data_IF_803335132355
#
_entry.id   IF_803335132355
#
_cell.length_a   1.000
_cell.length_b   1.000
_cell.length_c   1.000
_cell.angle_alpha   90.00
_cell.angle_beta   90.00
_cell.angle_gamma   90.00
#
_symmetry.space_group_name_H-M   'P 1'
#
loop_
_entity.id
_entity.type
_entity.pdbx_description
1 polymer ?
#
# COMPACT_ATOMS: atom_id res chain seq x y z
N UNK A 1 32.37 -23.69 -0.84
CA UNK A 1 31.81 -23.23 -2.68
C UNK A 1 30.20 -24.25 -2.19
N UNK A 2 30.68 -25.34 -2.73
CA UNK A 2 29.02 -25.83 -2.53
C UNK A 2 27.97 -25.32 -1.43
N UNK A 3 28.15 -25.42 -0.23
CA UNK A 3 27.05 -24.96 0.90
C UNK A 3 26.86 -23.21 0.92
N UNK A 4 28.02 -22.63 0.08
CA UNK A 4 27.40 -21.50 -0.33
C UNK A 4 26.54 -21.18 -1.66
N UNK A 5 26.41 -21.94 -2.51
CA UNK A 5 25.89 -22.37 -3.78
C UNK A 5 24.22 -22.93 -3.37
N UNK A 6 25.05 -23.63 -2.26
CA UNK A 6 22.90 -23.95 -1.51
C UNK A 6 22.19 -22.95 -0.98
N UNK A 7 23.27 -22.31 -0.09
CA UNK A 7 22.16 -21.22 0.80
C UNK A 7 21.59 -19.77 0.01
N UNK A 8 22.53 -19.94 -1.40
CA UNK A 8 22.25 -18.82 -2.44
C UNK A 8 20.87 -18.93 -3.20
N UNK A 9 20.89 -20.95 -3.79
CA UNK A 9 20.07 -21.00 -4.01
C UNK A 9 18.55 -21.16 -3.24
N UNK A 10 18.29 -21.35 -1.82
CA UNK A 10 17.45 -21.35 -1.34
C UNK A 10 17.50 -19.65 -0.83
N UNK A 11 18.39 -19.04 -0.63
CA UNK A 11 17.89 -17.16 -0.87
C UNK A 11 16.75 -17.10 -1.93
N UNK A 12 17.55 -17.19 -3.05
CA UNK A 12 16.91 -16.88 -4.41
C UNK A 12 15.07 -17.62 -4.35
N UNK A 13 15.45 -18.72 -3.75
CA UNK A 13 14.12 -19.42 -3.77
C UNK A 13 12.88 -19.08 -2.67
N UNK A 14 13.51 -18.58 -1.73
CA UNK A 14 12.82 -17.42 -0.95
C UNK A 14 12.32 -16.04 -1.28
N UNK A 15 13.68 -15.66 -1.82
CA UNK A 15 13.05 -14.31 -2.40
C UNK A 15 11.56 -14.46 -3.33
N UNK A 16 11.45 -15.24 -3.97
CA UNK A 16 10.73 -15.86 -5.23
C UNK A 16 9.26 -16.20 -4.54
N UNK A 17 9.16 -15.69 -3.20
CA UNK A 17 8.48 -16.74 -2.07
C UNK A 17 7.66 -14.86 -1.24
N UNK A 18 8.64 -14.58 -0.94
CA UNK A 18 8.62 -13.69 0.00
C UNK A 18 9.19 -12.08 -0.04
N UNK A 19 8.92 -11.45 -1.47
CA UNK A 19 9.05 -9.74 -1.39
C UNK A 19 8.19 -9.21 -0.44
N UNK A 20 8.03 -8.34 0.67
CA UNK A 20 7.25 -7.58 0.97
C UNK A 20 7.06 -5.80 -0.19
N UNK A 21 5.55 -6.04 -0.50
CA UNK A 21 5.58 -5.21 -1.09
C UNK A 21 4.42 -3.95 -0.16
N UNK A 22 4.55 -3.12 -0.89
CA UNK A 22 2.96 -1.61 -0.79
C UNK A 22 1.92 -1.90 -1.23
N UNK A 23 1.05 -2.00 -0.80
CA UNK A 23 -0.21 -1.99 -1.98
C UNK A 23 -1.22 -1.14 -0.99
N UNK A 24 -1.88 -0.67 -2.40
CA UNK A 24 -3.00 0.44 -1.97
C UNK A 24 -4.17 0.05 -3.05
N UNK A 25 -5.32 0.11 -2.58
CA UNK A 25 -6.53 0.40 -3.78
C UNK A 25 -7.26 1.60 -4.05
N UNK A 26 -7.02 2.19 -4.81
CA UNK A 26 -7.57 3.34 -6.11
C UNK A 26 -9.39 2.83 -6.28
N UNK A 27 -10.54 3.20 -5.67
CA UNK A 27 -11.46 3.14 -5.96
C UNK A 27 -12.48 4.57 -6.46
N UNK A 28 -12.88 4.15 -8.18
CA UNK A 28 -13.80 5.80 -8.36
C UNK A 28 -14.54 5.22 -8.50
N UNK A 29 -15.77 6.49 -8.50
CA UNK A 29 -17.08 6.30 -8.93
C UNK A 29 -17.32 7.39 -9.25
N UNK A 30 -18.08 7.58 -10.58
CA UNK A 30 -18.76 8.82 -11.42
C UNK A 30 -19.44 9.56 -10.80
N UNK A 31 -20.15 9.55 -10.02
CA UNK A 31 -20.98 10.27 -9.76
C UNK A 31 -21.52 11.44 -9.96
N UNK A 32 -22.02 12.19 -8.94
CA UNK A 32 -22.08 13.94 -9.61
C UNK A 32 -20.82 15.07 -9.00
N UNK A 33 -19.63 14.03 -10.19
CA UNK A 33 -18.42 14.26 -9.40
C UNK A 33 -17.71 13.22 -9.17
N UNK A 34 -16.86 13.23 -9.50
CA UNK A 34 -16.02 11.41 -9.68
C UNK A 34 -15.72 11.77 -7.81
N UNK A 35 -15.69 10.32 -7.24
CA UNK A 35 -15.60 9.87 -5.71
C UNK A 35 -14.46 9.16 -5.45
N UNK A 36 -13.04 9.62 -5.26
CA UNK A 36 -11.87 8.82 -5.15
C UNK A 36 -11.96 8.73 -3.59
N UNK A 37 -11.72 6.89 -3.81
CA UNK A 37 -11.37 6.37 -2.37
C UNK A 37 -9.90 5.71 -2.26
N UNK A 38 -9.69 5.62 -1.15
CA UNK A 38 -8.35 4.66 -0.96
C UNK A 38 -8.43 3.71 0.14
N UNK A 39 -7.85 2.59 -0.19
CA UNK A 39 -7.61 1.46 0.82
C UNK A 39 -6.43 1.23 1.15
N UNK A 40 -5.89 0.87 2.48
CA UNK A 40 -4.76 0.85 2.69
C UNK A 40 -3.93 1.31 3.99
N UNK A 41 -2.32 1.07 4.17
CA UNK A 41 -1.69 1.49 5.28
C UNK A 41 -1.99 2.83 5.43
N UNK A 42 -2.47 3.55 6.38
CA UNK A 42 -2.22 5.06 6.62
C UNK A 42 -1.13 5.91 6.27
N UNK A 43 -0.12 5.07 6.99
CA UNK A 43 1.46 5.84 7.01
C UNK A 43 2.01 6.27 5.50
N UNK A 44 1.64 5.07 4.60
CA UNK A 44 1.64 5.23 3.26
C UNK A 44 1.03 5.83 2.43
N UNK A 45 -0.61 6.13 2.56
CA UNK A 45 -1.21 7.14 2.30
C UNK A 45 -0.72 8.69 2.69
N UNK A 46 -0.41 8.86 3.82
CA UNK A 46 0.10 10.64 4.21
C UNK A 46 1.42 10.31 3.73
N UNK A 47 2.59 9.33 3.46
CA UNK A 47 3.58 9.61 2.81
C UNK A 47 3.41 10.37 1.05
N UNK A 48 2.17 9.75 0.46
CA UNK A 48 1.92 9.65 -1.04
C UNK A 48 1.30 11.17 -1.17
N UNK A 49 0.47 11.24 0.02
CA UNK A 49 -1.08 12.11 0.06
C UNK A 49 -0.84 13.15 1.13
N UNK A 50 0.29 13.50 1.48
CA UNK A 50 0.48 14.46 2.63
C UNK A 50 -0.55 15.42 2.64
N UNK A 51 -1.31 15.65 1.91
CA UNK A 51 -2.72 16.44 2.41
C UNK A 51 -3.63 16.11 3.17
N UNK A 52 -3.27 14.88 3.82
CA UNK A 52 -4.53 13.58 4.39
C UNK A 52 -3.98 13.39 5.57
N UNK A 53 -2.47 14.02 6.46
CA UNK A 53 -2.18 13.79 7.29
C UNK A 53 -2.81 14.06 8.23
N UNK A 54 -3.47 15.43 9.08
CA UNK A 54 -3.99 15.92 10.13
C UNK A 54 -5.50 14.71 10.00
N UNK A 55 -5.81 14.60 9.17
CA UNK A 55 -7.21 14.20 8.54
C UNK A 55 -7.55 12.67 9.31
N UNK A 56 -6.22 11.80 9.04
CA UNK A 56 -6.52 10.35 9.34
C UNK A 56 -5.83 10.19 10.79
N UNK A 57 -5.52 10.90 11.54
CA UNK A 57 -4.94 10.78 12.55
C UNK A 57 -6.06 11.01 13.86
N UNK A 58 -6.65 12.28 13.38
CA UNK A 58 -8.17 12.86 14.18
C UNK A 58 -9.60 12.15 14.20
N UNK A 59 -9.44 11.58 13.11
CA UNK A 59 -10.77 10.97 12.76
C UNK A 59 -10.80 9.39 13.15
N UNK A 60 -11.75 9.25 14.52
CA UNK A 60 -10.95 8.20 15.98
C UNK A 60 -12.87 7.16 15.15
N UNK A 61 -14.10 8.25 14.77
CA UNK A 61 -15.08 7.06 14.79
C UNK A 61 -15.44 7.49 13.38
N UNK A 62 -14.77 7.66 12.15
CA UNK A 62 -15.19 7.70 11.03
C UNK A 62 -14.90 6.01 10.58
N UNK A 63 -16.33 5.89 9.30
CA UNK A 63 -16.64 4.67 9.16
C UNK A 63 -15.31 4.15 8.32
N UNK A 64 -15.12 4.68 7.66
CA UNK A 64 -13.72 4.46 6.68
C UNK A 64 -12.32 3.79 8.09
N UNK A 65 -12.17 4.46 9.02
CA UNK A 65 -11.07 4.00 10.39
C UNK A 65 -11.56 3.25 11.45
N UNK A 66 -11.37 1.73 11.14
CA UNK A 66 -11.31 0.76 12.33
C UNK A 66 -10.39 -0.07 12.67
N UNK A 67 -9.25 0.40 11.85
CA UNK A 67 -7.79 -0.56 12.43
C UNK A 67 -6.54 0.86 12.52
N UNK A 68 -6.12 0.40 13.50
CA UNK A 68 -5.01 1.96 13.71
C UNK A 68 -4.15 2.09 13.00
N UNK A 69 -4.20 1.09 11.51
CA UNK A 69 -2.77 1.05 10.73
C UNK A 69 -3.01 1.48 9.15
N UNK A 70 -4.09 0.75 8.80
CA UNK A 70 -5.18 0.51 7.86
C UNK A 70 -6.63 1.59 7.54
N UNK A 71 -6.59 2.30 6.37
CA UNK A 71 -8.00 2.58 6.14
C UNK A 71 -9.33 1.54 5.17
N UNK A 72 -9.77 1.97 5.24
CA UNK A 72 -10.89 1.09 4.12
C UNK A 72 -12.23 1.92 3.36
N UNK A 73 -11.89 2.07 2.04
CA UNK A 73 -12.54 3.75 1.46
C UNK A 73 -12.46 4.93 1.63
N UNK A 74 -11.07 5.38 2.43
CA UNK A 74 -10.95 6.76 2.57
C UNK A 74 -11.40 7.66 1.55
N UNK A 75 -12.17 8.63 1.98
CA UNK A 75 -12.64 9.48 0.58
C UNK A 75 -11.93 10.66 0.51
N UNK A 76 -10.80 10.27 -0.85
CA UNK A 76 -9.62 11.33 -0.91
C UNK A 76 -9.78 12.45 -1.13
N UNK A 77 -10.64 12.80 -2.47
CA UNK A 77 -11.21 13.94 -2.77
C UNK A 77 -12.02 15.20 -1.73
N UNK A 78 -12.43 14.38 -0.90
CA UNK A 78 -12.73 15.39 0.47
C UNK A 78 -12.02 16.21 1.23
N UNK A 79 -10.48 15.85 1.04
CA UNK A 79 -9.22 16.48 1.31
C UNK A 79 -8.30 16.83 0.35
N UNK A 80 -8.15 16.44 -0.58
CA UNK A 80 -6.94 16.65 -1.59
C UNK A 80 -8.05 17.14 -3.07
N UNK A 81 -7.50 18.06 -3.85
CA UNK A 81 -7.88 18.65 -4.62
C UNK A 81 -7.34 17.78 -6.18
N UNK A 82 -7.34 16.81 -6.49
CA UNK A 82 -6.85 15.48 -6.93
C UNK A 82 -8.48 14.98 -7.75
N UNK A 83 -7.75 14.73 -9.32
CA UNK A 83 -8.88 13.66 -9.93
C UNK A 83 -8.22 12.41 -10.31
N UNK A 84 -8.75 11.36 -10.49
CA UNK A 84 -8.79 10.22 -10.65
C UNK A 84 -6.89 10.12 -11.60
N UNK A 85 -6.68 10.27 -12.61
CA UNK A 85 -6.29 10.40 -13.34
C UNK A 85 -4.69 11.38 -12.75
N UNK A 86 -5.09 11.91 -11.94
CA UNK A 86 -3.87 12.53 -11.18
C UNK A 86 -3.76 12.21 -9.89
N UNK A 87 -4.77 11.11 -9.28
CA UNK A 87 -4.23 10.37 -8.18
C UNK A 87 -3.14 8.92 -8.79
N UNK A 88 -3.83 8.50 -9.55
CA UNK A 88 -3.09 7.44 -10.28
C UNK A 88 -1.44 7.51 -10.74
N UNK A 89 -1.64 8.78 -11.71
CA UNK A 89 -0.10 9.46 -12.08
C UNK A 89 0.64 9.60 -11.07
N UNK A 90 0.35 10.34 -9.82
CA UNK A 90 0.94 10.06 -9.00
C UNK A 90 1.45 8.78 -7.68
N UNK A 91 0.60 8.20 -8.09
CA UNK A 91 0.94 6.77 -7.78
C UNK A 91 2.07 5.87 -8.29
N UNK A 92 2.19 6.01 -9.90
CA UNK A 92 3.08 5.54 -10.89
C UNK A 92 4.14 6.23 -10.93
N UNK A 93 4.30 7.95 -10.49
CA UNK A 93 5.21 8.16 -10.19
C UNK A 93 6.14 7.90 -8.89
N UNK A 94 5.73 7.44 -8.08
CA UNK A 94 6.36 6.71 -6.31
C UNK A 94 6.64 5.52 -6.65
N UNK A 95 6.17 5.01 -8.08
CA UNK A 95 6.97 3.48 -7.89
C UNK A 95 5.79 2.08 -7.87
N UNK A 96 4.53 2.75 -7.81
CA UNK A 96 3.36 1.73 -8.35
C UNK A 96 3.26 1.33 -9.22
N UNK A 97 3.33 0.10 -9.64
CA UNK A 97 2.49 -0.58 -10.62
C UNK A 97 1.43 -0.96 -10.48
N UNK A 98 0.29 -1.39 -11.51
CA UNK A 98 -0.88 -1.72 -11.53
C UNK A 98 -0.58 -3.27 -11.45
N UNK A 99 -1.20 -3.99 -10.14
CA UNK A 99 -1.52 -5.63 -10.11
C UNK A 99 -3.12 -6.01 -10.96
N UNK A 100 -3.89 -5.08 -10.25
CA UNK A 100 -5.05 -5.76 -11.11
C UNK A 100 -6.08 -4.17 -11.52
N UNK A 101 -7.04 -4.46 -11.95
CA UNK A 101 -8.56 -3.76 -12.19
C UNK A 101 -9.42 -4.86 -12.57
N UNK A 102 -10.82 -3.90 -11.74
CA UNK A 102 -11.84 -4.30 -12.04
C UNK A 102 -12.88 -2.87 -12.18
N UNK A 103 -14.26 -3.81 -12.65
CA UNK A 103 -15.21 -2.51 -12.36
C UNK A 103 -16.31 -2.60 -12.55
N UNK A 104 -17.52 -2.12 -12.80
CA UNK A 104 -18.75 -2.34 -12.72
C UNK A 104 -19.42 -1.66 -12.11
N UNK A 105 -21.04 -2.44 -12.18
CA UNK A 105 -22.50 -1.69 -11.71
C UNK A 105 -23.26 -1.42 -12.84
N UNK A 106 -24.51 -0.37 -12.86
CA UNK A 106 -25.57 0.00 -13.66
C UNK A 106 -25.85 1.25 -13.31
N UNK A 107 -26.08 1.94 -14.19
CA UNK A 107 -26.53 3.41 -14.09
C UNK A 107 -26.06 4.48 -13.37
N UNK A 108 -26.49 4.56 -11.77
CA UNK A 108 -25.82 5.56 -10.80
C UNK A 108 -24.91 4.42 -9.62
N UNK A 109 -24.71 3.43 -10.18
CA UNK A 109 -23.92 2.38 -8.69
C UNK A 109 -22.69 2.02 -10.03
N UNK A 110 -21.82 2.60 -10.93
CA UNK A 110 -20.79 2.67 -11.55
C UNK A 110 -19.69 2.63 -10.84
N UNK A 111 -18.56 1.88 -11.29
CA UNK A 111 -17.02 2.17 -10.20
C UNK A 111 -16.29 1.84 -10.94
N UNK A 112 -15.23 1.64 -10.64
CA UNK A 112 -13.67 1.73 -11.18
C UNK A 112 -13.15 1.18 -9.85
N UNK A 113 -11.87 -0.02 -10.04
CA UNK A 113 -11.24 -0.06 -8.68
C UNK A 113 -9.73 -0.73 -9.27
N UNK A 114 -8.77 -0.15 -8.69
CA UNK A 114 -7.47 -0.48 -9.24
C UNK A 114 -6.73 -1.11 -7.83
N UNK A 115 -5.76 -2.26 -8.25
CA UNK A 115 -5.15 -2.55 -7.11
C UNK A 115 -3.62 -1.95 -7.89
N UNK A 116 -3.18 -1.14 -6.84
CA UNK A 116 -1.30 -0.90 -6.80
C UNK A 116 -0.16 -1.75 -6.10
N UNK A 117 0.59 -1.95 -6.75
CA UNK A 117 1.96 -2.43 -6.10
C UNK A 117 2.67 -2.03 -5.95
N UNK A 118 3.92 -1.69 -5.33
CA UNK A 118 5.36 -1.52 -5.36
C UNK A 118 6.07 -2.43 -4.52
N UNK A 119 7.12 -2.70 -4.81
CA UNK A 119 8.32 -3.65 -4.26
C UNK A 119 8.54 -3.00 -3.21
N UNK A 120 8.69 -3.54 -2.19
CA UNK A 120 9.10 -2.57 -0.38
C UNK A 120 10.91 -2.33 -0.61
N UNK A 121 11.24 -1.06 -1.13
CA UNK A 121 12.76 -1.01 -1.03
C UNK A 121 13.19 -0.94 0.09
N UNK A 122 12.32 -0.72 1.52
CA UNK A 122 12.72 -0.88 2.90
C UNK A 122 14.21 -1.70 2.43
N UNK A 123 15.37 -1.28 3.16
CA UNK A 123 16.59 -2.06 2.83
C UNK A 123 15.94 -3.20 3.86
N UNK A 124 16.48 -4.33 3.51
CA UNK A 124 16.06 -5.70 4.72
C UNK A 124 17.26 -5.49 5.58
N UNK A 125 15.94 -5.98 7.11
CA UNK A 125 17.15 -5.05 8.59
C UNK A 125 18.06 -6.33 8.18
N UNK A 126 19.22 -4.76 8.57
CA UNK A 126 20.58 -5.36 8.73
C UNK A 126 20.46 -6.67 9.53
N UNK A 127 20.97 -7.63 9.53
CA UNK A 127 21.15 -8.72 10.07
C UNK A 127 21.59 -8.57 11.89
N UNK A 128 20.19 -8.31 12.74
CA UNK A 128 20.70 -8.23 14.19
C UNK A 128 22.18 -9.08 14.04
N UNK A 129 23.26 -8.50 14.55
CA UNK A 129 24.32 -9.55 15.24
C UNK A 129 23.70 -10.37 16.39
N UNK A 130 23.71 -11.75 15.81
CA UNK A 130 22.95 -12.74 16.72
C UNK A 130 24.94 -13.21 17.79
N UNK A 131 24.32 -12.61 18.88
CA UNK A 131 25.47 -12.96 20.00
C UNK A 131 25.18 -13.87 20.59
N UNK A 132 26.01 -14.85 20.05
CA UNK A 132 26.22 -16.56 20.70
C UNK A 132 25.77 -16.49 21.96
N UNK A 133 24.92 -16.51 22.78
CA UNK A 133 25.09 -16.79 24.20
C UNK A 133 25.43 -18.25 24.39
N UNK A 134 26.69 -18.12 25.21
CA UNK A 134 27.35 -19.66 25.40
C UNK A 134 26.37 -20.11 26.48
N UNK A 135 26.52 -20.96 26.80
CA UNK A 135 25.81 -21.69 27.80
C UNK A 135 26.95 -21.19 29.13
N UNK A 136 25.98 -20.89 30.21
CA UNK A 136 27.02 -20.68 31.66
C UNK A 136 26.44 -22.08 31.90
N UNK A 137 27.82 -22.61 32.12
CA UNK A 137 28.23 -23.68 33.08
C UNK A 137 27.20 -23.63 34.19
#
# INVERSE_FOLDING_TARGET
>A
MIKELERWKQEKEQRKHFQPCDCLVVRVTPDLGERIALSGEKALIEEIFPETGDVMCNSVNAGWNQDPTHVIRFPLNGYCRLNSVQVLERLFQKGFNMAASCGGGVDSSQFSEYVLCREDRRPQPTPTIRIKQEPLD
#
